data_IF_089986855056
#
_entry.id   IF_089986855056
#
_cell.length_a   1.000
_cell.length_b   1.000
_cell.length_c   1.000
_cell.angle_alpha   90.00
_cell.angle_beta   90.00
_cell.angle_gamma   90.00
#
_symmetry.space_group_name_H-M   'P 1'
#
loop_
_entity.id
_entity.type
_entity.pdbx_description
1 polymer ?
#
# COMPACT_ATOMS: atom_id res chain seq x y z
N UNK A 1 -24.76 -25.22 -21.52
CA UNK A 1 -23.70 -24.24 -21.99
C UNK A 1 -23.78 -22.56 -22.06
N UNK A 2 -25.26 -21.92 -21.89
CA UNK A 2 -25.66 -20.41 -21.53
C UNK A 2 -25.56 -20.07 -19.98
N UNK A 3 -25.50 -20.94 -19.31
CA UNK A 3 -25.78 -20.71 -17.96
C UNK A 3 -24.45 -20.44 -17.85
N UNK A 4 -23.22 -21.22 -17.88
CA UNK A 4 -22.25 -21.14 -17.83
C UNK A 4 -20.98 -19.90 -18.46
N UNK A 5 -21.46 -19.25 -19.43
CA UNK A 5 -21.10 -18.23 -19.96
C UNK A 5 -21.70 -17.07 -19.07
N UNK A 6 -22.44 -17.25 -18.42
CA UNK A 6 -23.38 -15.89 -17.94
C UNK A 6 -22.58 -15.90 -16.43
N UNK A 7 -22.18 -17.23 -15.58
CA UNK A 7 -21.36 -16.96 -14.45
C UNK A 7 -20.06 -16.43 -14.50
N UNK A 8 -19.58 -16.81 -15.65
CA UNK A 8 -18.11 -16.09 -16.01
C UNK A 8 -18.21 -14.53 -16.26
N UNK A 9 -19.43 -14.26 -17.13
CA UNK A 9 -19.41 -12.80 -17.30
C UNK A 9 -19.61 -12.24 -15.96
N UNK A 10 -20.28 -12.52 -14.58
CA UNK A 10 -20.50 -12.31 -13.60
C UNK A 10 -19.53 -11.75 -12.70
N UNK A 11 -18.29 -13.16 -12.32
CA UNK A 11 -17.12 -12.89 -11.95
C UNK A 11 -16.26 -11.72 -12.73
N UNK A 12 -16.26 -11.53 -13.70
CA UNK A 12 -15.50 -10.58 -14.70
C UNK A 12 -16.05 -9.23 -13.95
N UNK A 13 -17.37 -8.89 -14.07
CA UNK A 13 -17.72 -7.87 -14.02
C UNK A 13 -17.72 -7.44 -12.09
N UNK A 14 -17.16 -8.42 -11.59
CA UNK A 14 -16.79 -8.49 -9.95
C UNK A 14 -15.79 -7.86 -10.00
N UNK A 15 -14.66 -8.11 -10.31
CA UNK A 15 -13.61 -7.98 -10.78
C UNK A 15 -13.21 -6.29 -10.94
N UNK A 16 -13.73 -6.31 -12.07
CA UNK A 16 -13.46 -4.58 -12.97
C UNK A 16 -13.68 -3.89 -11.67
N UNK A 17 -14.95 -4.07 -11.39
CA UNK A 17 -15.89 -3.58 -10.16
C UNK A 17 -14.81 -3.17 -8.64
N UNK A 18 -13.83 -4.29 -8.21
CA UNK A 18 -13.27 -4.09 -7.01
C UNK A 18 -11.88 -2.92 -7.42
N UNK A 19 -11.25 -3.32 -8.09
CA UNK A 19 -10.34 -2.02 -8.89
C UNK A 19 -10.76 -1.17 -9.28
N UNK A 20 -11.74 -0.78 -9.79
CA UNK A 20 -12.11 1.07 -9.75
C UNK A 20 -12.64 1.41 -8.26
N UNK A 21 -13.49 0.75 -7.83
CA UNK A 21 -13.37 1.03 -6.23
C UNK A 21 -12.32 1.12 -5.33
N UNK A 22 -11.35 0.30 -5.51
CA UNK A 22 -9.88 0.69 -5.09
C UNK A 22 -9.17 1.93 -5.57
N UNK A 23 -8.97 2.17 -6.92
CA UNK A 23 -8.73 3.63 -7.65
C UNK A 23 -9.25 5.08 -6.69
N UNK A 24 -10.67 4.52 -6.70
CA UNK A 24 -11.51 5.90 -6.10
C UNK A 24 -11.06 6.16 -4.51
N UNK A 25 -11.03 4.98 -3.44
CA UNK A 25 -10.38 5.04 -2.15
C UNK A 25 -8.60 5.57 -2.63
N UNK A 26 -7.71 5.42 -2.97
CA UNK A 26 -6.79 5.76 -3.40
C UNK A 26 -6.87 7.45 -3.69
N UNK A 27 -7.54 7.58 -4.71
CA UNK A 27 -7.59 9.06 -5.18
C UNK A 27 -8.20 9.82 -4.01
N UNK A 28 -9.21 9.54 -3.05
CA UNK A 28 -9.67 10.14 -2.02
C UNK A 28 -8.68 10.19 -1.00
N UNK A 29 -7.97 9.17 -0.75
CA UNK A 29 -7.20 9.47 0.58
C UNK A 29 -5.83 10.44 -0.05
N UNK A 30 -5.56 10.56 -0.93
CA UNK A 30 -3.75 11.33 -1.78
C UNK A 30 -4.70 12.93 -1.35
N UNK A 31 -5.99 13.05 -2.16
CA UNK A 31 -6.31 14.28 -1.75
C UNK A 31 -6.77 14.96 -0.44
N UNK A 32 -7.43 14.18 0.54
CA UNK A 32 -6.92 13.82 1.79
C UNK A 32 -6.25 14.38 2.50
N UNK A 33 -5.26 13.56 2.09
CA UNK A 33 -3.89 13.90 3.03
C UNK A 33 -3.00 14.91 2.56
N UNK A 34 -3.28 15.71 1.32
CA UNK A 34 -2.08 16.32 0.53
C UNK A 34 -3.10 17.84 0.50
N UNK A 35 -4.46 17.67 1.10
CA UNK A 35 -5.41 18.97 0.62
C UNK A 35 -5.60 19.59 -0.73
N UNK A 36 -5.22 18.72 -1.46
CA UNK A 36 -5.92 18.59 -3.01
C UNK A 36 -6.86 18.11 -3.74
N UNK A 37 -7.67 19.53 -4.41
CA UNK A 37 -8.45 18.42 -5.31
C UNK A 37 -8.37 17.71 -6.51
N UNK A 38 -6.78 18.02 -7.00
CA UNK A 38 -6.31 17.27 -8.41
C UNK A 38 -4.96 16.79 -7.91
N UNK A 39 -4.41 15.77 -8.96
CA UNK A 39 -3.04 15.47 -8.77
C UNK A 39 -2.86 14.03 -10.19
N UNK A 40 -1.66 14.12 -10.34
CA UNK A 40 -1.21 12.75 -11.32
C UNK A 40 -0.74 12.02 -10.69
N UNK A 41 -0.63 10.34 -10.54
CA UNK A 41 0.45 9.64 -10.61
C UNK A 41 0.89 9.32 -11.76
N UNK A 42 2.41 9.23 -11.67
CA UNK A 42 3.26 8.95 -12.45
C UNK A 42 3.98 8.11 -12.22
N UNK A 43 4.45 7.04 -13.31
CA UNK A 43 5.40 5.86 -13.00
C UNK A 43 7.22 5.96 -12.23
N UNK A 44 7.98 5.75 -11.60
CA UNK A 44 9.25 5.49 -10.99
C UNK A 44 9.54 4.62 -12.40
N UNK A 45 10.73 5.47 -13.15
CA UNK A 45 11.51 4.35 -14.13
C UNK A 45 12.71 3.78 -12.72
N UNK A 46 12.75 2.60 -12.57
CA UNK A 46 13.63 1.95 -12.24
C UNK A 46 14.66 0.83 -13.34
N UNK A 47 15.69 1.09 -12.81
CA UNK A 47 16.62 0.02 -14.03
C UNK A 47 16.17 -1.25 -13.54
N UNK A 48 16.68 -2.31 -13.84
CA UNK A 48 16.67 -3.92 -13.95
C UNK A 48 18.03 -4.07 -12.87
N UNK A 49 19.09 -3.61 -13.09
CA UNK A 49 20.00 -3.84 -11.43
C UNK A 49 19.30 -3.54 -10.17
N UNK A 50 18.92 -2.14 -10.18
CA UNK A 50 18.28 -2.10 -9.29
C UNK A 50 17.14 -2.62 -8.38
N UNK A 51 16.53 -3.04 -9.47
CA UNK A 51 15.12 -4.20 -9.25
C UNK A 51 15.40 -5.43 -8.42
N UNK A 52 17.17 -5.72 -9.23
CA UNK A 52 17.42 -7.02 -8.48
C UNK A 52 17.98 -6.78 -6.82
N UNK A 53 18.43 -5.31 -6.27
CA UNK A 53 18.60 -5.22 -5.28
C UNK A 53 17.45 -5.35 -3.90
N UNK A 54 16.18 -5.10 -4.97
CA UNK A 54 15.31 -4.58 -4.13
C UNK A 54 14.06 -6.41 -3.43
N UNK A 55 13.12 -5.59 -2.47
CA UNK A 55 12.70 -7.14 -2.35
C UNK A 55 11.76 -7.74 -3.45
N UNK A 56 11.63 -8.98 -3.91
CA UNK A 56 11.47 -9.40 -4.94
C UNK A 56 9.84 -9.28 -5.24
N UNK A 57 8.96 -9.12 -4.37
CA UNK A 57 7.73 -9.33 -4.16
C UNK A 57 6.80 -7.78 -4.55
N UNK A 58 8.28 -6.52 -4.34
CA UNK A 58 7.80 -5.17 -4.46
C UNK A 58 7.25 -4.63 -5.70
N UNK A 59 5.69 -4.22 -5.83
CA UNK A 59 4.99 -3.49 -6.86
C UNK A 59 5.25 -2.63 -7.57
N UNK A 60 6.45 -2.49 -8.28
CA UNK A 60 6.72 -1.23 -9.05
C UNK A 60 5.81 -0.73 -9.96
N UNK A 61 4.44 -1.70 -10.34
CA UNK A 61 4.07 -0.82 -11.07
C UNK A 61 2.26 -0.23 -10.31
N UNK A 62 2.90 0.00 -9.15
CA UNK A 62 1.95 0.32 -7.81
C UNK A 62 2.65 1.59 -7.50
N UNK A 63 4.37 1.43 -7.55
CA UNK A 63 4.65 2.65 -6.68
C UNK A 63 5.08 3.63 -7.89
N UNK A 64 4.34 4.74 -7.31
CA UNK A 64 4.35 5.81 -8.26
C UNK A 64 4.25 7.40 -7.33
N UNK A 65 4.81 8.15 -8.04
CA UNK A 65 4.95 9.68 -7.91
C UNK A 65 3.79 10.42 -7.71
N UNK A 66 3.18 11.07 -6.92
CA UNK A 66 2.11 11.96 -6.56
C UNK A 66 2.76 13.28 -7.10
N UNK A 67 1.84 14.04 -8.32
CA UNK A 67 2.55 14.74 -8.92
C UNK A 67 0.57 15.94 -8.74
N UNK A 68 1.51 17.68 -8.12
CA UNK A 68 0.06 18.24 -8.15
C UNK A 68 0.91 19.64 -8.88
N UNK A 69 0.33 20.03 -9.90
CA UNK A 69 0.61 21.22 -10.47
C UNK A 69 2.33 21.25 -10.50
N UNK A 70 2.88 20.10 -11.65
CA UNK A 70 3.92 19.95 -12.17
C UNK A 70 4.65 19.79 -11.09
N UNK A 71 4.51 19.47 -9.83
CA UNK A 71 5.73 19.07 -8.31
C UNK A 71 5.26 18.29 -7.67
N UNK A 72 6.07 17.24 -7.49
CA UNK A 72 6.47 16.38 -7.42
C UNK A 72 6.28 16.49 -5.67
N UNK A 73 5.13 15.94 -4.54
CA UNK A 73 4.81 16.55 -3.53
C UNK A 73 4.71 15.15 -2.56
N UNK A 74 5.14 13.72 -3.31
CA UNK A 74 5.14 12.37 -2.64
C UNK A 74 5.16 11.33 -3.35
N UNK A 75 4.85 10.14 -2.64
CA UNK A 75 4.49 8.90 -3.20
C UNK A 75 3.71 8.06 -2.78
N UNK A 76 3.19 7.17 -3.52
CA UNK A 76 2.18 5.94 -3.13
C UNK A 76 2.36 4.76 -3.76
N UNK A 77 2.25 3.50 -2.87
CA UNK A 77 2.61 2.34 -2.89
C UNK A 77 0.96 1.99 -2.73
N UNK A 78 0.87 1.08 -3.84
CA UNK A 78 -0.90 -0.18 -3.39
C UNK A 78 0.20 -1.41 -3.07
N UNK A 79 -0.18 -2.32 -2.55
CA UNK A 79 0.32 -4.01 -2.24
C UNK A 79 -0.49 -4.67 -1.67
N UNK A 80 -0.39 -5.58 -1.57
CA UNK A 80 -0.70 -6.96 -0.13
C UNK A 80 -0.24 -7.51 0.38
N UNK A 81 -0.69 -7.72 1.40
CA UNK A 81 -0.33 -8.89 2.46
C UNK A 81 -0.89 -9.64 2.90
N UNK A 82 -0.64 -10.95 3.15
CA UNK A 82 -1.44 -12.10 3.83
C UNK A 82 -1.84 -12.08 4.99
N UNK A 83 -3.33 -12.59 5.14
CA UNK A 83 -4.00 -12.71 5.65
C UNK A 83 -4.57 -14.16 6.41
N UNK A 84 -5.13 -14.30 7.65
CA UNK A 84 -5.39 -16.10 7.39
C UNK A 84 -5.63 -16.88 6.75
N UNK A 85 -6.64 -16.07 5.93
CA UNK A 85 -7.28 -17.28 5.00
C UNK A 85 -7.43 -16.49 3.62
N UNK A 86 -6.99 -14.96 3.30
CA UNK A 86 -6.86 -14.34 2.03
C UNK A 86 -6.26 -13.21 2.10
N UNK A 87 -5.93 -12.38 1.48
CA UNK A 87 -4.72 -10.99 1.31
C UNK A 87 -5.52 -9.86 1.36
N UNK A 88 -5.01 -9.16 1.77
CA UNK A 88 -5.66 -8.04 2.44
C UNK A 88 -5.04 -6.60 1.52
N UNK A 89 -5.77 -5.91 0.75
CA UNK A 89 -5.27 -4.37 -0.18
C UNK A 89 -4.57 -3.64 1.20
N UNK A 90 -3.67 -2.89 0.85
CA UNK A 90 -3.46 -1.93 1.65
C UNK A 90 -2.55 -0.73 0.67
N UNK A 91 -2.10 0.69 1.10
CA UNK A 91 -2.19 1.96 0.13
C UNK A 91 -1.12 2.18 1.58
N UNK A 92 0.40 2.42 0.84
CA UNK A 92 1.12 3.90 1.94
C UNK A 92 1.09 4.97 0.97
N UNK A 93 1.41 6.05 2.01
CA UNK A 93 2.00 7.19 1.12
C UNK A 93 2.81 7.44 1.76
N UNK A 94 4.01 7.94 1.06
CA UNK A 94 5.03 8.66 1.88
C UNK A 94 5.80 10.04 0.92
N UNK A 95 6.11 11.01 2.35
CA UNK A 95 6.02 12.26 1.77
C UNK A 95 7.65 12.29 1.03
N UNK A 96 8.50 13.65 0.58
CA UNK A 96 9.69 13.56 0.40
C UNK A 96 10.89 13.21 0.76
N UNK A 97 10.63 13.07 2.04
CA UNK A 97 11.82 12.82 3.10
C UNK A 97 11.59 10.88 3.32
N UNK A 98 10.72 11.01 2.48
CA UNK A 98 10.84 9.00 2.47
C UNK A 98 10.11 8.53 3.33
N UNK A 99 9.69 9.35 4.78
CA UNK A 99 8.76 8.71 5.87
C UNK A 99 7.16 8.84 5.05
N UNK A 100 6.82 7.92 6.10
CA UNK A 100 4.78 7.56 5.97
C UNK A 100 4.74 8.50 6.39
N UNK A 101 3.60 9.32 5.45
CA UNK A 101 2.39 10.46 6.12
C UNK A 101 0.89 9.85 6.37
N UNK A 102 0.83 8.57 5.42
CA UNK A 102 -0.47 7.86 5.88
C UNK A 102 -0.28 6.48 5.20
N UNK A 103 -1.13 5.83 5.60
CA UNK A 103 -1.50 4.05 5.41
C UNK A 103 -2.76 3.82 5.79
N UNK A 104 -3.19 3.21 4.60
CA UNK A 104 -4.86 2.51 4.73
C UNK A 104 -5.05 1.28 4.21
N UNK A 105 -5.72 0.54 4.81
CA UNK A 105 -6.34 -1.19 4.60
C UNK A 105 -7.49 -0.35 3.34
N UNK A 106 -7.33 -0.99 1.92
CA UNK A 106 -8.10 -0.42 1.07
C UNK A 106 -9.46 -1.89 0.94
N UNK A 107 -8.70 -2.69 1.19
CA UNK A 107 -9.37 -3.88 1.40
C UNK A 107 -9.33 -5.47 2.43
N UNK A 108 -9.99 -5.60 2.96
CA UNK A 108 -9.64 -6.58 4.28
C UNK A 108 -11.34 -7.45 4.12
N UNK A 109 -10.62 -8.84 4.02
CA UNK A 109 -11.49 -9.98 3.49
C UNK A 109 -11.57 -11.05 4.21
N UNK A 110 -11.18 -10.69 6.12
CA UNK A 110 -11.13 -11.73 6.87
C UNK A 110 -12.75 -11.29 7.77
N UNK A 111 -13.14 -11.74 8.50
CA UNK A 111 -14.32 -11.95 9.13
C UNK A 111 -14.07 -11.55 10.43
N UNK A 112 -12.97 -11.38 11.01
CA UNK A 112 -12.38 -11.16 12.62
C UNK A 112 -11.38 -9.96 12.28
N UNK A 113 -11.08 -9.30 12.86
CA UNK A 113 -10.13 -8.46 13.23
C UNK A 113 -9.81 -7.28 12.31
N UNK A 114 -11.14 -6.51 11.82
CA UNK A 114 -11.30 -5.36 11.17
C UNK A 114 -10.60 -4.06 11.52
N UNK A 115 -10.22 -4.00 13.26
CA UNK A 115 -9.42 -2.90 13.26
C UNK A 115 -8.44 -2.67 12.81
N UNK A 116 -7.82 -3.53 11.80
CA UNK A 116 -6.02 -3.37 10.81
C UNK A 116 -6.82 -2.14 10.37
N UNK A 117 -8.02 -1.75 9.72
CA UNK A 117 -8.22 -1.12 8.47
C UNK A 117 -8.58 0.44 9.26
N UNK A 118 -8.38 1.01 11.13
CA UNK A 118 -8.85 1.42 11.82
C UNK A 118 -7.75 2.92 11.66
N UNK A 119 -8.05 3.80 11.82
CA UNK A 119 -7.16 5.12 11.60
C UNK A 119 -6.37 5.39 12.95
N UNK A 120 -7.17 4.67 13.98
CA UNK A 120 -6.21 4.85 15.53
C UNK A 120 -4.88 3.87 15.33
N UNK A 121 -5.62 2.52 14.85
CA UNK A 121 -3.86 1.32 14.57
C UNK A 121 -3.06 1.83 13.37
N UNK A 122 -3.67 2.49 12.40
CA UNK A 122 -2.96 3.02 11.25
C UNK A 122 -1.92 3.82 11.37
N UNK A 123 -2.18 4.77 12.59
CA UNK A 123 -1.22 5.81 13.00
C UNK A 123 -0.11 5.63 13.32
N UNK A 124 0.40 4.48 13.78
CA UNK A 124 1.45 3.46 14.29
C UNK A 124 2.24 3.83 13.46
N UNK A 125 1.95 3.73 11.63
CA UNK A 125 2.73 3.90 11.08
C UNK A 125 3.49 5.16 10.42
N UNK A 126 2.64 6.22 10.98
CA UNK A 126 3.31 7.41 10.94
C UNK A 126 4.68 7.61 10.93
N UNK A 127 4.78 8.76 10.36
CA UNK A 127 6.89 9.14 10.61
C UNK A 127 7.53 8.19 10.24
N UNK A 128 7.42 6.87 10.10
CA UNK A 128 8.45 5.87 9.88
C UNK A 128 9.08 5.99 8.47
N UNK A 129 10.30 5.38 8.27
CA UNK A 129 11.17 5.86 7.49
C UNK A 129 11.94 4.42 7.58
N UNK A 130 13.19 4.47 6.54
CA UNK A 130 14.42 3.69 6.33
C UNK A 130 15.06 3.37 7.92
N UNK A 131 15.48 3.91 8.81
CA UNK A 131 15.91 3.86 10.42
C UNK A 131 14.76 2.72 11.13
N UNK A 132 13.84 2.87 10.80
CA UNK A 132 12.41 2.01 11.40
C UNK A 132 12.95 1.06 11.62
N UNK A 133 13.40 -0.44 12.26
CA UNK A 133 12.74 -1.59 12.32
C UNK A 133 11.61 -2.07 13.00
N UNK A 134 10.02 -2.00 12.50
CA UNK A 134 9.05 -2.29 13.34
C UNK A 134 8.93 -3.75 13.76
N UNK A 135 8.48 -4.18 15.36
CA UNK A 135 8.33 -4.58 15.57
C UNK A 135 6.95 -5.07 16.70
N UNK A 136 6.46 -5.91 16.17
CA UNK A 136 5.25 -6.34 16.77
C UNK A 136 5.52 -6.77 18.18
N UNK A 137 4.12 -5.47 18.54
CA UNK A 137 3.89 -5.63 20.47
C UNK A 137 4.60 -4.39 20.76
N UNK A 138 6.03 -4.56 20.29
CA UNK A 138 6.79 -2.82 20.92
C UNK A 138 6.49 -2.06 20.28
N UNK A 139 6.46 -2.07 18.73
CA UNK A 139 6.54 -0.18 17.92
C UNK A 139 4.95 -0.42 17.52
N UNK A 140 4.44 -1.71 17.29
CA UNK A 140 2.98 -1.83 16.52
C UNK A 140 2.34 -3.40 17.14
N UNK A 141 1.37 -1.83 17.81
CA UNK A 141 0.02 -3.02 18.88
C UNK A 141 -0.56 -4.30 18.16
N UNK A 142 -0.83 -5.28 19.04
CA UNK A 142 -1.46 -6.38 18.72
C UNK A 142 -3.10 -6.06 18.28
N UNK A 143 -3.86 -6.70 17.66
CA UNK A 143 -5.51 -7.05 17.36
C UNK A 143 -5.80 -8.19 17.69
N UNK A 144 -6.77 -8.22 18.32
CA UNK A 144 -7.40 -9.65 18.82
C UNK A 144 -8.05 -9.82 17.42
N UNK A 145 -7.92 -11.38 17.11
CA UNK A 145 -8.19 -12.22 16.36
C UNK A 145 -7.37 -11.60 14.52
N UNK A 146 -6.35 -10.91 14.79
CA UNK A 146 -5.96 -10.37 13.36
C UNK A 146 -4.19 -10.81 13.68
N UNK A 147 -3.66 -11.47 14.26
CA UNK A 147 -2.51 -11.43 14.76
C UNK A 147 -1.39 -11.98 13.64
N UNK A 148 -1.99 -12.71 12.23
CA UNK A 148 -1.69 -12.87 10.91
C UNK A 148 -1.24 -12.11 10.01
N UNK A 149 -2.21 -10.92 9.80
CA UNK A 149 -2.16 -9.79 9.10
C UNK A 149 -1.83 -8.48 9.75
N UNK A 150 -1.63 -8.31 11.13
CA UNK A 150 -0.61 -7.62 12.04
C UNK A 150 1.11 -7.52 11.94
N UNK A 151 1.19 -9.05 12.05
CA UNK A 151 2.61 -9.44 11.75
C UNK A 151 2.78 -9.10 9.97
N UNK A 152 2.27 -9.76 9.31
CA UNK A 152 2.21 -9.21 7.48
C UNK A 152 2.49 -7.99 7.28
N UNK A 153 1.35 -7.03 7.78
CA UNK A 153 1.76 -5.72 7.86
C UNK A 153 3.22 -5.04 7.96
N UNK A 154 3.30 -5.48 9.24
CA UNK A 154 4.58 -5.00 9.84
C UNK A 154 5.62 -6.00 9.08
N UNK A 155 6.02 -6.70 8.46
CA UNK A 155 6.92 -7.49 7.50
C UNK A 155 6.94 -6.51 6.15
N UNK A 156 5.82 -6.79 5.72
CA UNK A 156 5.93 -6.04 4.15
C UNK A 156 5.90 -4.27 4.28
N UNK A 157 5.73 -3.12 5.44
CA UNK A 157 6.11 -2.36 5.69
C UNK A 157 8.01 -2.12 5.73
N UNK A 158 8.31 -2.94 6.64
CA UNK A 158 9.88 -2.86 6.89
C UNK A 158 10.46 -3.04 5.97
N UNK A 159 9.93 -3.81 4.54
CA UNK A 159 10.56 -4.84 3.48
C UNK A 159 10.24 -3.35 2.31
N UNK A 160 9.28 -2.43 2.77
CA UNK A 160 8.85 -1.47 1.37
C UNK A 160 9.97 -0.34 2.07
N UNK A 161 10.01 -0.30 3.42
CA UNK A 161 11.06 1.26 3.75
C UNK A 161 12.20 0.62 3.29
N UNK A 162 12.58 -0.50 3.26
CA UNK A 162 14.05 -0.96 2.76
C UNK A 162 14.11 -0.51 1.16
N UNK A 163 13.05 -1.14 0.75
CA UNK A 163 13.27 -1.26 -0.78
C UNK A 163 13.30 0.60 -1.20
N UNK A 164 12.28 1.25 -0.51
CA UNK A 164 12.43 2.98 -0.67
C UNK A 164 13.89 3.41 -0.51
N UNK A 165 14.18 2.79 0.68
CA UNK A 165 15.83 3.27 0.83
C UNK A 165 16.98 2.93 -0.22
N UNK A 166 16.69 1.72 -0.58
CA UNK A 166 17.81 1.34 -1.51
C UNK A 166 17.54 2.08 -3.16
N UNK A 167 15.80 2.30 -3.46
CA UNK A 167 15.45 2.89 -4.82
C UNK A 167 16.30 4.53 -4.23
N UNK A 168 16.43 5.05 -3.22
CA UNK A 168 17.29 6.58 -2.87
C UNK A 168 18.69 6.39 -3.09
N UNK A 169 19.11 5.39 -2.14
CA UNK A 169 20.35 5.52 -2.65
C UNK A 169 21.47 4.95 -4.03
N UNK A 170 20.22 4.36 -4.69
CA UNK A 170 20.20 4.34 -6.38
C UNK A 170 20.11 5.64 -7.00
N UNK A 171 19.52 6.62 -6.54
CA UNK A 171 19.66 7.84 -7.20
C UNK A 171 17.91 7.61 -8.47
N UNK A 172 17.20 7.14 -7.91
CA UNK A 172 16.01 6.82 -8.15
C UNK A 172 14.99 7.49 -7.82
N UNK A 173 14.52 7.98 -6.81
CA UNK A 173 14.22 9.09 -5.95
C UNK A 173 14.27 9.67 -5.38
#
# INVERSE_FOLDING_TARGET
MRIIVLFFLSVLFLSVSEKDRNKKKVAKQIKAIFDIENFELSNINIDNTVKEEIWNQFNYSKFKKIIHNDKLIGYSYESKAPSMHYEFDYLIIIGLDLKIIDSKVLVYRENWGGEIGSKRWLKQFKHKGKDDNLKYIQDISAISGATISVKSMIETVNLFLDSVNKLNQNSVL
#
